data_IF_506864723181
#
_entry.id   IF_506864723181
#
_cell.length_a   1.000
_cell.length_b   1.000
_cell.length_c   1.000
_cell.angle_alpha   90.00
_cell.angle_beta   90.00
_cell.angle_gamma   90.00
#
_symmetry.space_group_name_H-M   'P 1'
#
loop_
_entity.id
_entity.type
_entity.pdbx_description
1 polymer ?
#
# COMPACT_ATOMS: atom_id res chain seq x y z
N UNK A 1 10.14 -24.55 -36.02
CA UNK A 1 11.13 -23.46 -35.38
C UNK A 1 10.04 -22.69 -33.72
N UNK A 2 8.84 -22.10 -34.15
CA UNK A 2 8.22 -21.65 -33.41
C UNK A 2 7.94 -23.04 -31.94
N UNK A 3 7.58 -24.08 -32.23
CA UNK A 3 7.16 -24.71 -30.88
C UNK A 3 8.45 -25.57 -30.20
N UNK A 4 9.35 -25.14 -30.51
CA UNK A 4 10.97 -25.71 -30.23
C UNK A 4 11.28 -24.50 -29.20
N UNK A 5 10.79 -23.25 -29.88
CA UNK A 5 11.77 -22.13 -28.70
C UNK A 5 10.27 -21.98 -27.29
N UNK A 6 9.19 -22.03 -28.08
CA UNK A 6 8.41 -21.83 -26.64
C UNK A 6 8.30 -23.12 -25.78
N UNK A 7 9.10 -24.51 -26.14
CA UNK A 7 8.81 -25.21 -24.97
C UNK A 7 10.37 -25.35 -24.62
N UNK A 8 11.16 -24.71 -25.11
CA UNK A 8 12.78 -24.21 -24.22
C UNK A 8 12.42 -23.35 -23.23
N UNK A 9 11.86 -22.27 -23.25
CA UNK A 9 11.32 -20.69 -22.93
C UNK A 9 10.64 -21.82 -21.29
N UNK A 10 9.68 -22.42 -21.61
CA UNK A 10 9.08 -23.35 -20.45
C UNK A 10 9.56 -23.90 -19.87
N UNK A 11 11.23 -24.51 -20.33
CA UNK A 11 11.62 -25.47 -19.71
C UNK A 11 12.74 -24.52 -18.62
N UNK A 12 13.62 -23.30 -19.06
CA UNK A 12 13.84 -22.38 -18.58
C UNK A 12 13.04 -21.65 -17.10
N UNK A 13 12.00 -21.14 -17.54
CA UNK A 13 11.00 -20.72 -16.65
C UNK A 13 11.01 -21.48 -15.28
N UNK A 14 10.68 -22.73 -15.66
CA UNK A 14 10.52 -23.84 -14.53
C UNK A 14 11.58 -23.73 -13.80
N UNK A 15 13.19 -24.41 -14.45
CA UNK A 15 13.86 -24.24 -13.80
C UNK A 15 13.88 -23.19 -12.70
N UNK A 16 14.12 -22.08 -13.09
CA UNK A 16 14.46 -20.62 -12.02
C UNK A 16 13.08 -20.45 -11.26
N UNK A 17 11.93 -21.14 -10.92
CA UNK A 17 10.65 -21.16 -10.42
C UNK A 17 11.27 -22.31 -9.21
N UNK A 18 11.74 -23.34 -9.15
CA UNK A 18 12.36 -24.68 -8.47
C UNK A 18 13.49 -24.21 -8.01
N UNK A 19 14.55 -23.27 -8.56
CA UNK A 19 15.85 -22.75 -7.83
C UNK A 19 15.17 -21.48 -6.90
N UNK A 20 14.31 -20.92 -7.27
CA UNK A 20 13.78 -19.83 -6.31
C UNK A 20 13.08 -20.50 -5.29
N UNK A 21 11.87 -21.66 -5.42
CA UNK A 21 11.29 -22.24 -4.81
C UNK A 21 12.55 -23.20 -3.78
N UNK A 22 13.89 -23.20 -3.70
CA UNK A 22 14.77 -23.66 -2.90
C UNK A 22 14.90 -23.11 -1.78
N UNK A 23 15.11 -21.36 -2.64
CA UNK A 23 15.57 -20.24 -1.86
C UNK A 23 14.57 -20.10 -0.40
N UNK A 24 13.20 -20.36 -1.05
CA UNK A 24 12.03 -19.81 -0.25
C UNK A 24 11.85 -20.66 0.97
N UNK A 25 12.28 -22.14 0.57
CA UNK A 25 12.40 -23.09 1.14
C UNK A 25 13.48 -22.45 2.60
N UNK A 26 14.43 -22.45 2.05
CA UNK A 26 15.67 -21.89 3.34
C UNK A 26 15.31 -20.85 4.29
N UNK A 27 14.48 -19.98 3.15
CA UNK A 27 14.46 -18.66 4.07
C UNK A 27 12.94 -18.92 5.40
N UNK A 28 12.07 -19.98 5.11
CA UNK A 28 10.54 -20.82 5.71
C UNK A 28 11.94 -21.43 6.53
N UNK A 29 12.72 -22.31 6.68
CA UNK A 29 13.15 -23.54 7.36
C UNK A 29 13.87 -22.39 8.80
N UNK A 30 14.62 -20.79 8.55
CA UNK A 30 14.91 -20.02 9.36
C UNK A 30 14.25 -19.57 10.35
N UNK A 31 12.68 -19.70 9.46
CA UNK A 31 11.49 -19.17 10.57
C UNK A 31 10.99 -17.61 10.32
N UNK A 32 12.15 -17.02 9.08
CA UNK A 32 11.24 -15.99 8.51
C UNK A 32 10.44 -15.79 7.60
N UNK A 33 9.77 -14.89 7.47
CA UNK A 33 8.88 -14.03 6.56
C UNK A 33 9.21 -13.93 4.55
N UNK A 34 8.91 -14.32 3.65
CA UNK A 34 9.03 -14.43 2.29
C UNK A 34 9.13 -13.16 1.83
N UNK A 35 7.73 -12.72 2.66
CA UNK A 35 7.48 -10.90 2.54
C UNK A 35 8.78 -10.21 2.99
N UNK A 36 9.74 -10.75 4.40
CA UNK A 36 10.73 -9.82 4.60
C UNK A 36 11.79 -10.25 3.37
N UNK A 37 12.59 -11.67 3.03
CA UNK A 37 13.58 -12.02 2.38
C UNK A 37 13.51 -11.27 0.61
N UNK A 38 11.59 -10.95 0.78
CA UNK A 38 11.87 -10.37 -0.43
C UNK A 38 12.05 -8.69 -0.56
N UNK A 39 11.94 -8.09 0.17
CA UNK A 39 12.67 -6.85 0.59
C UNK A 39 13.98 -6.50 0.83
N UNK A 40 14.62 -7.87 1.08
CA UNK A 40 16.06 -8.31 1.04
C UNK A 40 16.62 -8.24 -0.38
N UNK A 41 16.10 -9.26 -1.32
CA UNK A 41 16.21 -9.14 -2.53
C UNK A 41 16.68 -10.69 -1.97
N UNK A 42 16.46 -11.26 -0.93
CA UNK A 42 16.98 -12.63 -1.24
C UNK A 42 15.96 -13.53 -2.13
N UNK A 43 14.67 -13.37 -2.08
CA UNK A 43 13.76 -14.43 -2.39
C UNK A 43 12.93 -13.02 -3.67
N UNK A 44 12.89 -13.75 -5.04
CA UNK A 44 11.89 -13.18 -6.20
C UNK A 44 10.43 -13.64 -5.78
N UNK A 45 9.63 -13.06 -5.29
CA UNK A 45 8.24 -13.37 -5.25
C UNK A 45 7.45 -13.61 -6.73
N UNK A 46 8.22 -13.08 -7.74
CA UNK A 46 6.92 -12.97 -8.89
C UNK A 46 7.24 -14.20 -9.97
N UNK A 47 8.10 -15.05 -9.59
CA UNK A 47 8.53 -16.65 -9.80
C UNK A 47 7.66 -17.52 -9.20
N UNK A 48 7.37 -17.11 -7.72
CA UNK A 48 6.92 -17.88 -6.52
C UNK A 48 5.34 -17.62 -7.00
N UNK A 49 4.68 -16.37 -7.20
CA UNK A 49 2.86 -15.81 -7.25
C UNK A 49 2.18 -17.07 -7.17
N UNK A 50 2.65 -18.04 -8.79
CA UNK A 50 1.79 -18.78 -9.04
C UNK A 50 1.44 -19.93 -7.16
N UNK A 51 2.09 -20.16 -6.25
CA UNK A 51 2.13 -20.66 -5.42
C UNK A 51 1.27 -20.41 -4.26
N UNK A 52 0.66 -19.44 -4.17
CA UNK A 52 0.10 -18.50 -3.15
C UNK A 52 0.30 -18.63 -2.13
N UNK A 53 2.00 -18.42 -1.80
CA UNK A 53 2.43 -18.42 -0.32
C UNK A 53 1.45 -17.26 0.68
N UNK A 54 1.39 -18.00 1.85
CA UNK A 54 1.36 -17.13 3.12
C UNK A 54 1.91 -16.35 3.25
N UNK A 55 3.41 -16.24 3.59
CA UNK A 55 4.02 -15.86 4.39
C UNK A 55 4.96 -15.15 2.87
N UNK A 56 4.40 -14.73 1.73
CA UNK A 56 5.03 -13.91 0.49
C UNK A 56 3.78 -12.75 0.51
N UNK A 57 2.52 -12.64 1.64
CA UNK A 57 2.11 -11.66 1.41
C UNK A 57 2.40 -10.33 1.76
N UNK A 58 1.91 -8.99 1.91
CA UNK A 58 2.33 -7.82 2.27
C UNK A 58 1.44 -8.09 3.57
N UNK A 59 2.20 -7.64 4.73
CA UNK A 59 1.34 -7.12 6.13
C UNK A 59 1.61 -5.89 7.09
N UNK A 60 1.05 -5.27 7.92
CA UNK A 60 1.36 -4.46 8.80
C UNK A 60 1.32 -4.66 10.12
N UNK A 61 1.37 -4.40 10.80
CA UNK A 61 1.52 -4.54 12.50
C UNK A 61 0.44 -3.62 12.84
N UNK A 62 -0.48 -3.65 13.00
CA UNK A 62 -1.62 -2.53 14.19
C UNK A 62 -1.15 -3.07 15.70
N UNK A 63 -0.58 -1.68 16.31
CA UNK A 63 -0.20 -1.50 18.31
C UNK A 63 -1.43 -1.19 18.51
N UNK A 64 -2.39 -1.86 19.39
CA UNK A 64 -3.43 -0.93 20.13
C UNK A 64 -2.58 -0.90 21.02
N UNK A 65 -2.88 0.38 21.06
CA UNK A 65 -2.10 0.96 22.50
C UNK A 65 -2.73 1.75 23.25
N UNK A 66 -2.09 2.07 24.93
CA UNK A 66 -2.52 3.36 25.45
C UNK A 66 -1.78 4.56 25.34
N UNK A 67 -1.85 5.81 25.94
CA UNK A 67 -1.41 7.15 26.21
C UNK A 67 -0.05 6.92 26.05
N UNK A 68 0.57 6.30 26.75
CA UNK A 68 1.92 5.65 27.22
C UNK A 68 2.56 5.33 26.15
N UNK A 69 2.47 5.17 25.71
CA UNK A 69 3.14 4.30 24.17
C UNK A 69 3.01 5.05 22.73
N UNK A 70 1.82 5.69 23.27
CA UNK A 70 1.33 6.72 22.08
C UNK A 70 2.29 7.95 21.83
N UNK A 71 2.58 8.30 22.95
CA UNK A 71 3.40 9.70 23.47
C UNK A 71 5.37 9.16 23.53
N UNK A 72 5.06 7.49 23.56
CA UNK A 72 6.54 7.40 23.44
C UNK A 72 7.58 6.84 22.32
N UNK A 73 8.15 8.18 21.77
CA UNK A 73 8.72 7.76 20.77
C UNK A 73 9.63 6.45 20.71
N UNK A 74 10.41 6.34 21.94
CA UNK A 74 11.21 5.36 21.70
C UNK A 74 10.74 4.35 21.75
N UNK A 75 9.81 4.10 22.45
CA UNK A 75 8.61 2.31 22.88
C UNK A 75 8.20 2.16 21.23
N UNK A 76 7.66 3.37 20.69
CA UNK A 76 7.61 3.15 18.86
C UNK A 76 8.27 2.93 18.00
N UNK A 77 9.70 3.12 18.19
CA UNK A 77 10.55 2.74 17.29
C UNK A 77 11.38 1.05 17.91
N UNK A 78 11.33 1.28 18.84
CA UNK A 78 11.86 -0.50 19.35
C UNK A 78 10.45 -1.39 18.61
N UNK A 79 9.42 -0.76 18.81
CA UNK A 79 8.34 -1.95 18.51
C UNK A 79 8.37 -2.12 16.82
N UNK A 80 8.65 -0.69 15.82
CA UNK A 80 9.32 -0.86 14.74
C UNK A 80 10.28 -1.47 14.53
N UNK A 81 11.38 -1.60 14.75
CA UNK A 81 12.41 -2.58 14.91
C UNK A 81 12.29 -3.80 14.81
N UNK A 82 11.18 -4.13 16.12
CA UNK A 82 10.83 -5.76 16.42
C UNK A 82 10.51 -5.79 14.89
N UNK A 83 9.21 -5.82 14.14
CA UNK A 83 8.43 -5.66 12.83
C UNK A 83 9.03 -5.94 11.45
N UNK A 84 10.24 -4.97 11.87
CA UNK A 84 10.80 -4.36 10.21
C UNK A 84 10.77 -6.03 9.41
N UNK A 85 10.77 -6.04 8.24
CA UNK A 85 10.23 -4.59 7.50
C UNK A 85 9.07 -4.18 7.17
N UNK A 86 7.82 -5.07 8.01
CA UNK A 86 6.92 -4.83 7.50
C UNK A 86 6.41 -3.47 8.38
N UNK A 87 5.26 -2.56 7.73
CA UNK A 87 4.52 -1.42 8.50
C UNK A 87 4.63 -1.51 10.28
N UNK A 88 4.15 -0.71 10.90
CA UNK A 88 3.96 -0.73 11.95
C UNK A 88 2.63 0.79 12.38
N UNK A 89 1.69 0.67 12.34
CA UNK A 89 0.66 1.48 12.84
C UNK A 89 0.53 1.40 14.49
N UNK A 90 0.51 2.21 15.58
CA UNK A 90 -0.10 2.86 17.03
C UNK A 90 -1.34 3.44 16.64
N UNK A 91 -2.28 3.33 17.61
CA UNK A 91 -3.60 3.56 17.59
C UNK A 91 -4.30 2.78 19.02
N UNK A 92 -4.85 3.84 19.44
CA UNK A 92 -5.97 3.52 20.51
C UNK A 92 -7.17 2.78 20.36
N UNK A 93 -8.32 1.87 20.60
CA UNK A 93 -9.42 1.78 19.65
C UNK A 93 -10.43 2.30 20.78
N UNK A 94 -9.91 2.80 21.90
CA UNK A 94 -10.77 3.51 22.72
C UNK A 94 -11.02 4.99 22.27
N UNK A 95 -9.74 5.66 22.28
CA UNK A 95 -9.52 6.92 21.40
C UNK A 95 -10.50 6.90 20.30
N UNK A 96 -10.05 6.19 19.20
CA UNK A 96 -10.40 6.23 17.73
C UNK A 96 -12.27 6.30 18.03
N UNK A 97 -12.77 5.20 18.94
CA UNK A 97 -14.46 5.34 19.50
C UNK A 97 -14.83 6.32 19.79
N UNK A 98 -14.15 7.37 20.89
CA UNK A 98 -14.34 8.75 21.53
C UNK A 98 -14.42 9.49 20.56
N UNK A 99 -13.26 9.58 19.28
CA UNK A 99 -13.24 10.53 18.80
C UNK A 99 -14.47 10.37 17.45
N UNK A 100 -15.05 9.42 17.07
CA UNK A 100 -16.42 9.30 16.29
C UNK A 100 -17.84 10.26 16.96
N UNK A 101 -17.63 10.07 18.44
CA UNK A 101 -18.90 11.00 18.91
C UNK A 101 -18.74 12.64 19.12
N UNK A 102 -17.26 12.84 18.43
CA UNK A 102 -16.95 14.23 18.76
C UNK A 102 -17.04 15.28 17.58
N UNK A 103 -17.26 16.31 18.06
CA UNK A 103 -17.44 17.16 16.65
C UNK A 103 -15.72 17.69 16.13
N UNK A 104 -15.73 18.52 15.29
CA UNK A 104 -13.93 18.40 14.79
C UNK A 104 -12.97 19.30 15.81
N UNK A 105 -13.62 20.12 16.38
CA UNK A 105 -12.80 21.23 17.32
C UNK A 105 -12.48 20.28 18.56
N UNK A 106 -13.72 19.65 19.73
CA UNK A 106 -13.16 18.62 20.58
C UNK A 106 -12.54 17.54 19.98
N UNK A 107 -12.42 16.65 18.32
CA UNK A 107 -11.36 15.75 18.04
C UNK A 107 -10.56 16.52 18.12
N UNK A 108 -9.74 17.33 17.59
CA UNK A 108 -8.70 17.73 17.74
C UNK A 108 -8.07 18.36 18.59
N UNK A 109 -8.63 18.59 19.93
CA UNK A 109 -8.08 18.98 21.56
C UNK A 109 -7.87 17.40 21.98
N UNK A 110 -9.02 16.06 21.68
CA UNK A 110 -8.28 15.01 22.03
C UNK A 110 -7.61 14.28 21.42
N UNK A 111 -6.80 14.66 20.50
CA UNK A 111 -6.03 14.01 19.29
C UNK A 111 -4.67 14.57 19.93
N UNK A 112 -4.58 16.27 19.94
CA UNK A 112 -3.53 16.85 20.82
C UNK A 112 -3.15 16.37 21.90
N UNK A 113 -4.41 15.93 22.54
CA UNK A 113 -3.62 15.45 24.09
C UNK A 113 -3.17 14.35 24.11
N UNK A 114 -3.30 13.29 23.23
CA UNK A 114 -2.54 12.18 23.22
C UNK A 114 -1.71 12.21 22.54
N UNK A 115 -1.05 13.38 21.53
CA UNK A 115 0.08 13.46 21.37
C UNK A 115 -0.39 12.89 19.44
N UNK A 116 -1.29 12.86 18.80
CA UNK A 116 -1.62 12.35 17.72
C UNK A 116 -1.90 13.96 16.65
N UNK A 117 -1.49 13.59 15.16
CA UNK A 117 -1.84 15.14 14.69
C UNK A 117 -2.99 14.75 13.33
N UNK A 118 -3.44 12.86 13.81
CA UNK A 118 -4.63 12.84 12.65
C UNK A 118 -4.82 11.40 13.51
N UNK A 119 -6.69 10.69 13.01
CA UNK A 119 -7.33 9.98 13.99
C UNK A 119 -6.46 8.49 13.45
N UNK A 120 -5.95 7.59 14.18
CA UNK A 120 -5.12 6.03 13.92
C UNK A 120 -5.98 5.49 12.86
N UNK A 121 -7.10 5.77 12.76
CA UNK A 121 -7.65 4.49 11.52
C UNK A 121 -7.40 5.49 10.19
N UNK A 122 -7.10 6.90 10.10
CA UNK A 122 -6.62 7.98 9.24
C UNK A 122 -5.25 7.26 8.50
N UNK A 123 -4.23 6.83 9.30
CA UNK A 123 -3.20 6.95 9.48
C UNK A 123 -2.83 4.93 8.91
N UNK A 124 -3.97 4.32 9.36
CA UNK A 124 -4.08 2.89 8.89
C UNK A 124 -4.36 2.60 7.57
N UNK A 125 -5.38 3.61 7.34
CA UNK A 125 -5.77 3.40 5.98
C UNK A 125 -4.94 3.90 4.71
N UNK A 126 -3.72 4.74 5.76
CA UNK A 126 -2.12 5.24 4.73
C UNK A 126 -1.90 4.19 4.47
N UNK A 127 -1.00 3.43 5.71
CA UNK A 127 0.05 2.53 5.48
C UNK A 127 -0.95 0.99 4.88
N UNK A 128 -2.17 1.28 4.95
CA UNK A 128 -2.57 -0.42 4.08
C UNK A 128 -2.53 0.53 2.59
N UNK A 129 -2.82 1.11 2.35
CA UNK A 129 -2.29 1.54 0.83
C UNK A 129 -1.17 1.34 0.42
N UNK A 130 -0.07 1.91 1.42
CA UNK A 130 1.05 1.67 1.17
C UNK A 130 1.35 0.47 1.04
N UNK A 131 1.70 -0.40 2.00
CA UNK A 131 1.15 -1.66 1.86
C UNK A 131 1.05 -2.43 0.87
N UNK A 132 0.02 -2.21 0.18
CA UNK A 132 -0.52 -2.85 -1.18
C UNK A 132 0.04 -2.46 -2.18
N UNK A 133 0.52 -1.28 -2.26
CA UNK A 133 1.26 -0.32 -3.56
C UNK A 133 0.26 0.29 -4.32
N UNK A 134 -1.08 0.29 -3.43
CA UNK A 134 -2.44 1.45 -4.09
C UNK A 134 -2.23 3.06 -4.05
N UNK A 135 -2.52 3.96 -4.46
CA UNK A 135 -2.72 5.42 -5.10
C UNK A 135 -4.00 5.59 -5.33
N UNK A 136 -4.71 6.98 -5.05
CA UNK A 136 -5.64 7.23 -5.64
C UNK A 136 -5.56 8.27 -6.69
N UNK A 137 -6.41 7.99 -7.59
CA UNK A 137 -6.28 9.80 -8.28
C UNK A 137 -7.90 9.85 -8.14
N UNK A 138 -8.37 11.42 -8.70
CA UNK A 138 -10.09 12.04 -8.14
C UNK A 138 -9.97 11.68 -9.74
N UNK A 139 -11.05 11.99 -10.55
CA UNK A 139 -11.53 12.95 -11.71
C UNK A 139 -12.72 13.75 -10.86
N UNK A 140 -12.88 14.98 -11.83
CA UNK A 140 -13.84 15.71 -11.88
C UNK A 140 -14.94 15.69 -13.18
N UNK A 141 -15.97 16.33 -12.78
CA UNK A 141 -16.63 16.59 -14.17
C UNK A 141 -18.14 17.11 -13.84
N UNK A 142 -18.93 17.89 -14.81
CA UNK A 142 -20.35 18.53 -14.65
C UNK A 142 -21.38 17.64 -14.09
N UNK A 143 -21.25 16.31 -13.51
CA UNK A 143 -21.56 15.43 -13.46
C UNK A 143 -21.40 14.76 -12.08
N UNK A 144 -20.22 14.41 -11.68
CA UNK A 144 -19.72 13.73 -10.96
C UNK A 144 -18.00 14.35 -10.48
N UNK A 145 -17.65 13.95 -9.35
CA UNK A 145 -16.53 14.01 -8.55
C UNK A 145 -16.02 12.85 -8.06
N UNK A 146 -14.86 12.04 -8.40
CA UNK A 146 -14.70 10.46 -8.05
C UNK A 146 -13.99 10.17 -8.26
N UNK A 147 -13.19 9.31 -6.49
CA UNK A 147 -11.75 9.07 -6.52
C UNK A 147 -11.86 6.83 -6.73
N UNK A 148 -10.59 7.01 -7.89
CA UNK A 148 -10.76 5.97 -8.30
C UNK A 148 -9.12 5.07 -7.90
N UNK A 149 -9.02 3.91 -7.22
CA UNK A 149 -7.40 3.05 -6.38
C UNK A 149 -7.34 2.52 -8.16
N UNK A 150 -5.76 2.91 -7.87
CA UNK A 150 -4.33 2.67 -9.00
C UNK A 150 -3.71 1.55 -8.08
N UNK A 151 -2.38 0.87 -8.80
CA UNK A 151 -1.14 0.66 -8.45
C UNK A 151 -0.09 1.43 -8.61
N UNK A 152 0.68 1.69 -7.43
CA UNK A 152 1.61 2.65 -7.97
C UNK A 152 2.54 2.37 -9.20
N UNK A 153 3.15 2.97 -10.01
CA UNK A 153 3.69 2.71 -11.25
C UNK A 153 3.01 1.95 -12.74
N UNK A 154 1.46 2.13 -12.34
CA UNK A 154 0.57 1.85 -13.67
C UNK A 154 0.77 3.11 -14.25
N UNK A 155 0.51 2.90 -15.55
CA UNK A 155 0.51 3.63 -16.73
C UNK A 155 -0.52 4.70 -16.81
N UNK A 156 -0.63 6.06 -17.33
CA UNK A 156 -1.55 6.55 -17.49
C UNK A 156 -2.65 5.64 -18.57
N UNK A 157 -2.86 4.91 -19.54
CA UNK A 157 -3.68 4.17 -20.17
C UNK A 157 -4.57 2.60 -19.09
N UNK A 158 -3.30 2.27 -18.09
CA UNK A 158 -4.01 1.85 -17.28
C UNK A 158 -4.60 2.29 -16.33
N UNK A 159 -4.55 3.21 -16.03
CA UNK A 159 -4.98 4.07 -14.57
C UNK A 159 -6.70 4.63 -15.42
N UNK A 160 -6.48 5.09 -16.77
CA UNK A 160 -7.88 4.93 -17.46
C UNK A 160 -8.83 3.79 -17.66
N UNK A 161 -8.50 2.68 -17.69
CA UNK A 161 -8.81 1.69 -17.86
C UNK A 161 -9.39 1.24 -16.42
N UNK A 162 -8.89 1.96 -15.29
CA UNK A 162 -10.00 1.56 -13.64
C UNK A 162 -11.44 2.00 -13.97
N UNK A 163 -11.45 3.05 -14.73
CA UNK A 163 -12.50 4.01 -15.46
C UNK A 163 -13.76 3.15 -16.06
N UNK A 164 -13.29 2.85 -17.18
CA UNK A 164 -13.46 1.95 -18.12
C UNK A 164 -12.79 1.34 -19.32
N UNK A 165 -12.46 -0.20 -19.27
CA UNK A 165 -11.55 -0.67 -20.47
C UNK A 165 -11.34 0.11 -22.29
N UNK A 166 -12.47 0.88 -22.50
CA UNK A 166 -12.48 1.13 -23.75
C UNK A 166 -11.32 2.25 -23.41
N UNK A 167 -11.76 3.03 -22.40
CA UNK A 167 -10.56 4.23 -21.67
C UNK A 167 -9.22 3.68 -22.11
N UNK A 168 -8.96 2.85 -21.72
CA UNK A 168 -7.48 1.97 -21.94
C UNK A 168 -7.06 1.95 -23.14
N UNK A 169 -8.22 1.36 -24.04
CA UNK A 169 -7.80 1.12 -25.23
C UNK A 169 -7.68 2.06 -26.38
N UNK A 170 -8.62 2.94 -26.13
CA UNK A 170 -8.14 4.16 -26.98
C UNK A 170 -8.19 5.94 -26.09
N UNK A 171 -6.81 5.66 -25.18
CA UNK A 171 -6.10 6.26 -24.62
C UNK A 171 -5.32 7.00 -25.47
N UNK A 172 -5.48 8.27 -25.38
CA UNK A 172 -4.78 9.29 -26.04
C UNK A 172 -3.95 10.38 -25.52
N UNK A 173 -4.30 11.20 -24.08
CA UNK A 173 -3.85 11.82 -23.87
C UNK A 173 -5.10 11.92 -22.16
N UNK A 174 -4.08 12.40 -21.10
CA UNK A 174 -5.20 13.21 -20.17
C UNK A 174 -4.53 14.48 -19.52
N UNK A 175 -5.35 15.20 -19.08
CA UNK A 175 -4.42 16.32 -18.61
C UNK A 175 -4.95 16.12 -17.02
N UNK A 176 -3.33 16.20 -16.08
CA UNK A 176 -3.46 16.20 -15.04
C UNK A 176 -2.76 17.27 -14.03
N UNK A 177 -3.83 17.67 -12.85
CA UNK A 177 -3.06 18.71 -12.29
C UNK A 177 -2.68 18.21 -11.04
N UNK A 178 -1.88 18.53 -10.25
CA UNK A 178 -1.72 18.23 -8.41
C UNK A 178 -3.02 18.49 -7.83
N UNK A 179 -3.42 18.28 -6.88
CA UNK A 179 -4.24 18.77 -5.81
C UNK A 179 -3.73 19.33 -5.36
N UNK A 180 -3.00 20.14 -4.91
CA UNK A 180 -2.69 21.34 -3.94
C UNK A 180 -2.47 22.10 -5.16
N UNK A 181 -2.18 22.33 -6.20
CA UNK A 181 -2.46 22.59 -7.18
C UNK A 181 -3.66 23.84 -7.48
N UNK A 182 -4.45 22.42 -7.83
CA UNK A 182 -5.88 23.09 -8.09
C UNK A 182 -6.78 23.66 -6.79
N UNK A 183 -6.68 23.12 -5.98
CA UNK A 183 -7.13 23.72 -4.53
C UNK A 183 -6.41 25.36 -3.75
N UNK A 184 -5.49 25.50 -4.47
CA UNK A 184 -4.66 27.00 -4.68
C UNK A 184 -5.35 27.94 -5.35
N UNK A 185 -6.06 27.02 -6.80
CA UNK A 185 -5.93 27.85 -7.73
C UNK A 185 -7.57 27.85 -7.56
N UNK A 186 -8.20 27.22 -6.72
CA UNK A 186 -9.75 27.25 -6.76
C UNK A 186 -10.75 27.08 -7.58
N UNK A 187 -9.93 27.07 -9.13
CA UNK A 187 -11.03 26.29 -10.07
C UNK A 187 -10.13 25.94 -11.41
N UNK A 188 -10.29 24.74 -12.02
CA UNK A 188 -9.43 24.14 -12.98
C UNK A 188 -9.58 25.34 -14.33
N UNK A 189 -10.08 26.55 -14.30
CA UNK A 189 -10.26 27.57 -15.08
C UNK A 189 -9.14 28.35 -14.51
N UNK A 190 -8.08 28.62 -13.57
CA UNK A 190 -7.37 29.17 -12.71
C UNK A 190 -5.71 28.63 -13.42
N UNK A 191 -6.11 27.29 -13.53
CA UNK A 191 -4.92 26.25 -13.99
C UNK A 191 -4.71 26.49 -15.44
#
# INVERSE_FOLDING_TARGET
DCLLSRGLGDVYKRQAQAEEAKKAQAVLEDGRTLFAASKGGEVDLALLHHLHLMTAKPFLYVFNSDEDVLTDDARKQELRDLVAPAEAVFLDAQTETELLELDDEDAAELLAAVGQDEPGLQTLAKAGFDTLGLQTYLTAGPKEARAWTIRKGDTAPKAAGVIHSDFEKGFIKAEIVGFDDLDAAGSMACL
#
